data_IF_037436270308
#
_entry.id   IF_037436270308
#
_cell.length_a   1.000
_cell.length_b   1.000
_cell.length_c   1.000
_cell.angle_alpha   90.00
_cell.angle_beta   90.00
_cell.angle_gamma   90.00
#
_symmetry.space_group_name_H-M   'P 1'
#
loop_
_entity.id
_entity.type
_entity.pdbx_description
1 polymer ?
#
# COMPACT_ATOMS: atom_id res chain seq x y z
N UNK A 1 -13.28 11.73 6.87
CA UNK A 1 -12.16 11.92 5.58
C UNK A 1 -12.29 11.94 4.41
N UNK A 2 -11.87 12.22 3.29
CA UNK A 2 -12.19 12.62 1.95
C UNK A 2 -11.40 12.08 1.38
N UNK A 3 -11.54 11.43 -0.06
CA UNK A 3 -11.16 10.91 -1.23
C UNK A 3 -10.25 11.79 -1.56
N UNK A 4 -8.86 11.30 -2.14
CA UNK A 4 -8.14 12.32 -2.53
C UNK A 4 -7.41 11.63 -3.84
N UNK A 5 -7.72 12.28 -4.66
CA UNK A 5 -6.84 11.31 -6.15
C UNK A 5 -5.28 11.35 -5.50
N UNK A 6 -4.77 10.55 -5.95
CA UNK A 6 -3.56 10.33 -5.91
C UNK A 6 -2.38 10.13 -6.91
N UNK A 7 -2.69 8.86 -7.91
CA UNK A 7 -1.82 8.69 -8.59
C UNK A 7 -2.90 8.20 -10.21
N UNK A 8 -2.68 7.97 -11.32
CA UNK A 8 -3.48 7.86 -12.35
C UNK A 8 -3.42 5.60 -12.30
N UNK A 9 -4.24 5.05 -12.98
CA UNK A 9 -4.38 3.73 -12.66
C UNK A 9 -2.96 3.43 -13.43
N UNK A 10 -2.97 4.14 -14.60
CA UNK A 10 -1.76 3.67 -15.56
C UNK A 10 -0.14 3.69 -15.13
N UNK A 11 -0.23 4.28 -13.97
CA UNK A 11 0.93 4.22 -13.42
C UNK A 11 1.59 3.46 -12.53
N UNK A 12 1.00 2.30 -11.78
CA UNK A 12 0.88 1.71 -11.40
C UNK A 12 1.09 0.17 -12.25
N UNK A 13 2.05 -0.46 -12.80
CA UNK A 13 1.35 -1.93 -13.17
C UNK A 13 0.91 -2.87 -12.36
N UNK A 14 0.18 -3.87 -12.75
CA UNK A 14 -0.43 -4.83 -11.98
C UNK A 14 1.01 -6.06 -11.36
N UNK A 15 0.79 -5.84 -10.04
CA UNK A 15 1.93 -6.79 -8.73
C UNK A 15 3.00 -5.95 -8.34
N UNK A 16 2.60 -3.90 -8.93
CA UNK A 16 3.56 -3.13 -8.40
C UNK A 16 3.39 -2.66 -7.66
N UNK A 17 3.69 -1.70 -6.54
CA UNK A 17 3.61 -0.83 -5.92
C UNK A 17 4.10 0.32 -6.28
N UNK A 18 3.81 1.69 -5.77
CA UNK A 18 4.06 3.37 -6.12
C UNK A 18 4.47 4.55 -4.42
N UNK A 19 5.01 4.87 -3.86
CA UNK A 19 4.89 5.23 -2.95
C UNK A 19 4.42 6.87 -3.62
N UNK A 20 3.10 7.88 -2.65
CA UNK A 20 2.52 8.40 -3.02
C UNK A 20 2.37 9.25 -1.65
N UNK A 21 2.62 10.99 -1.92
CA UNK A 21 2.47 11.60 -0.60
C UNK A 21 1.50 12.35 -0.71
N UNK A 22 0.45 12.19 0.59
CA UNK A 22 -0.97 12.74 0.66
C UNK A 22 -1.50 13.40 1.00
N UNK A 23 -1.44 14.49 1.71
CA UNK A 23 -1.91 15.30 3.00
C UNK A 23 -1.01 15.14 3.95
N UNK A 24 0.40 15.05 3.44
CA UNK A 24 1.70 14.77 4.86
C UNK A 24 1.87 13.46 4.85
N UNK A 25 1.24 12.82 4.28
CA UNK A 25 1.19 11.28 4.45
C UNK A 25 1.66 10.57 3.66
N UNK A 26 2.64 9.80 3.96
CA UNK A 26 3.42 8.29 2.54
C UNK A 26 2.59 7.84 2.50
N UNK A 27 2.05 6.99 1.39
CA UNK A 27 1.21 5.70 1.43
C UNK A 27 1.88 5.54 -0.01
N UNK A 28 1.99 4.02 0.54
CA UNK A 28 1.64 2.47 -0.83
C UNK A 28 1.00 2.46 -1.27
N UNK A 29 0.35 2.56 -2.40
CA UNK A 29 -0.25 2.45 -3.74
C UNK A 29 0.30 0.90 -4.20
N UNK A 30 -0.99 -0.10 -4.18
CA UNK A 30 -0.64 -1.38 -4.89
C UNK A 30 -1.62 -1.74 -5.97
N UNK A 31 -1.32 -2.19 -6.90
CA UNK A 31 -2.40 -2.89 -8.15
C UNK A 31 -2.07 -4.33 -7.98
N UNK A 32 -3.15 -5.01 -7.70
CA UNK A 32 -3.34 -6.60 -7.44
C UNK A 32 -4.33 -6.49 -8.66
N UNK A 33 -4.01 -7.04 -9.77
CA UNK A 33 -5.18 -7.81 -10.65
C UNK A 33 -6.10 -6.33 -11.25
N UNK A 34 -5.94 -5.46 -11.15
CA UNK A 34 -6.73 -4.10 -11.33
C UNK A 34 -7.13 -3.41 -10.24
N UNK A 35 -7.13 -3.89 -9.17
CA UNK A 35 -7.87 -3.03 -8.00
C UNK A 35 -6.76 -2.71 -7.23
N UNK A 36 -6.90 -1.74 -6.92
CA UNK A 36 -5.97 -0.94 -5.74
C UNK A 36 -5.82 -1.23 -4.28
N UNK A 37 -5.03 -1.17 -3.38
CA UNK A 37 -5.14 -1.21 -2.35
C UNK A 37 -3.66 -0.17 -1.60
N UNK A 38 -4.25 0.66 -0.42
CA UNK A 38 -3.42 1.67 -0.46
C UNK A 38 -3.09 1.27 1.82
N UNK A 39 -1.78 1.34 1.68
CA UNK A 39 -1.53 1.09 3.18
C UNK A 39 -0.29 2.43 3.47
N UNK A 40 -0.05 2.07 4.53
CA UNK A 40 1.17 3.50 4.82
C UNK A 40 2.62 2.91 4.59
N UNK A 41 3.40 3.91 4.03
CA UNK A 41 4.76 3.43 3.10
C UNK A 41 5.31 2.65 3.71
N UNK A 42 6.04 3.21 4.95
CA UNK A 42 6.49 2.17 5.79
C UNK A 42 6.36 1.47 6.90
N UNK A 43 7.13 0.25 6.66
CA UNK A 43 6.96 -0.87 7.18
C UNK A 43 6.90 -0.42 8.75
N UNK A 44 6.74 -0.95 9.93
CA UNK A 44 6.44 -0.61 11.18
C UNK A 44 7.37 -1.52 12.12
N UNK A 45 8.42 -2.41 11.55
CA UNK A 45 8.99 -2.92 12.22
C UNK A 45 10.35 -2.03 12.19
N UNK A 46 11.35 -1.35 10.99
CA UNK A 46 12.26 -0.81 10.46
C UNK A 46 12.36 0.16 9.48
N UNK A 47 10.76 0.69 9.24
CA UNK A 47 10.65 1.34 8.06
C UNK A 47 10.71 1.24 6.95
N UNK A 48 11.06 0.35 6.25
CA UNK A 48 11.31 -0.78 5.15
C UNK A 48 10.30 0.51 3.74
N UNK A 49 10.87 0.62 2.81
CA UNK A 49 9.82 0.95 1.59
C UNK A 49 9.01 -0.05 1.03
N UNK A 50 7.52 -0.11 1.83
CA UNK A 50 6.60 -1.25 1.75
C UNK A 50 6.32 -1.00 -0.19
N UNK A 51 6.65 -0.13 -0.73
CA UNK A 51 6.11 0.27 -2.26
C UNK A 51 6.97 -0.77 -2.97
N UNK A 52 8.63 -0.89 -2.68
CA UNK A 52 9.40 -1.78 -3.41
C UNK A 52 9.09 -3.11 -2.90
N UNK A 53 8.09 -3.18 -2.18
CA UNK A 53 8.23 -4.74 -1.76
C UNK A 53 7.51 -5.95 -2.84
N UNK A 54 7.39 -7.01 -2.35
CA UNK A 54 6.99 -8.07 -3.24
C UNK A 54 5.43 -8.44 -2.66
N UNK A 55 4.53 -8.63 -3.64
CA UNK A 55 3.12 -8.62 -3.54
C UNK A 55 2.75 -10.35 -3.57
N UNK A 56 2.04 -10.94 -2.74
CA UNK A 56 2.20 -12.55 -2.77
C UNK A 56 0.67 -12.54 -1.88
N UNK A 57 0.08 -12.99 -2.80
CA UNK A 57 -1.61 -13.24 -2.44
C UNK A 57 -2.14 -12.14 -1.59
N UNK A 58 -2.64 -10.87 -1.64
CA UNK A 58 -2.80 -9.78 -1.32
C UNK A 58 -1.91 -9.69 -0.09
N UNK A 59 -1.12 -9.87 0.29
CA UNK A 59 -0.20 -9.30 1.00
C UNK A 59 1.24 -8.98 0.33
N UNK A 60 1.98 -7.95 1.18
CA UNK A 60 3.21 -7.33 0.62
C UNK A 60 4.14 -7.77 1.55
N UNK A 61 5.18 -7.62 0.68
CA UNK A 61 6.43 -8.98 1.63
C UNK A 61 7.61 -7.21 2.06
N UNK A 62 7.71 -6.85 3.47
CA UNK A 62 8.89 -5.79 3.22
C UNK A 62 10.20 -6.23 3.06
N UNK A 63 10.35 -5.54 2.10
CA UNK A 63 12.01 -5.77 1.60
C UNK A 63 12.99 -5.66 2.26
N UNK A 64 12.65 -5.21 3.59
CA UNK A 64 13.50 -5.22 4.78
C UNK A 64 13.28 -6.10 5.99
N UNK A 65 13.96 -7.38 5.96
CA UNK A 65 13.82 -8.36 7.05
C UNK A 65 12.19 -9.19 6.61
N UNK A 66 11.55 -9.09 5.41
CA UNK A 66 10.46 -9.48 5.15
C UNK A 66 9.25 -10.04 6.05
N UNK A 67 9.00 -8.80 6.49
CA UNK A 67 7.88 -8.87 7.33
C UNK A 67 6.47 -8.61 6.23
N UNK A 68 5.70 -9.47 6.42
CA UNK A 68 4.22 -9.39 5.55
C UNK A 68 3.08 -8.81 6.55
N UNK A 69 2.61 -7.56 5.77
CA UNK A 69 1.21 -7.46 5.76
C UNK A 69 -0.32 -7.13 4.81
N UNK A 70 -1.38 -7.54 5.29
CA UNK A 70 -2.62 -7.87 4.95
C UNK A 70 -2.71 -6.37 4.01
N UNK A 71 -3.27 -6.51 2.59
CA UNK A 71 -3.53 -5.28 1.97
C UNK A 71 -5.02 -5.08 2.46
N UNK A 72 -5.76 -5.91 2.42
CA UNK A 72 -7.00 -5.15 2.89
C UNK A 72 -7.20 -4.46 4.18
N UNK A 73 -6.37 -4.82 5.40
CA UNK A 73 -6.89 -4.47 6.36
C UNK A 73 -5.34 -3.87 7.58
N UNK A 74 -4.23 -4.46 7.09
CA UNK A 74 -3.15 -3.65 7.51
C UNK A 74 -2.45 -4.48 8.57
N UNK A 75 -2.66 -5.53 8.89
CA UNK A 75 -2.54 -6.55 9.55
C UNK A 75 -1.18 -7.45 9.53
N UNK A 76 -0.39 -7.61 10.41
CA UNK A 76 0.72 -8.36 10.34
C UNK A 76 0.30 -9.76 10.27
N UNK A 77 0.82 -10.39 8.94
CA UNK A 77 1.11 -11.73 8.67
C UNK A 77 1.90 -12.70 8.89
N UNK A 78 2.93 -11.88 8.60
CA UNK A 78 4.65 -12.53 9.18
C UNK A 78 5.43 -11.40 10.06
N UNK A 79 6.04 -11.39 10.95
CA UNK A 79 6.88 -11.26 11.57
C UNK A 79 8.14 -10.96 10.84
N UNK A 80 9.28 -10.09 10.82
CA UNK A 80 9.53 -10.11 12.61
C UNK A 80 8.46 -8.65 12.91
N UNK A 81 7.53 -7.90 11.88
CA UNK A 81 7.03 -6.64 12.55
C UNK A 81 5.95 -7.48 13.70
N UNK A 82 5.93 -6.20 14.52
CA UNK A 82 4.20 -6.63 15.69
C UNK A 82 2.99 -5.89 15.55
N UNK A 83 3.54 -4.59 14.49
CA UNK A 83 2.21 -3.87 14.77
C UNK A 83 1.93 -3.43 13.56
N UNK A 84 0.55 -3.40 13.23
CA UNK A 84 -0.22 -3.46 11.91
C UNK A 84 0.17 -1.97 11.25
N UNK A 85 -0.16 -2.32 9.93
CA UNK A 85 0.49 -0.53 9.45
C UNK A 85 -1.45 -0.18 8.94
N UNK A 86 -1.23 1.18 9.20
CA UNK A 86 -2.72 1.57 8.51
C UNK A 86 -2.95 1.17 7.21
N UNK A 87 -4.75 0.72 6.89
CA UNK A 87 -4.65 0.38 5.34
C UNK A 87 -6.03 1.83 5.15
N UNK A 88 -5.77 1.81 4.06
CA UNK A 88 -6.91 3.37 3.48
C UNK A 88 -7.70 2.52 2.76
N UNK A 89 -8.77 3.11 2.54
CA UNK A 89 -10.03 2.72 1.44
C UNK A 89 -9.49 3.21 0.23
N UNK A 90 -9.92 2.73 -0.77
CA UNK A 90 -9.30 3.52 -2.48
C UNK A 90 -10.65 3.20 -3.19
N UNK A 91 -10.40 4.15 -4.17
CA UNK A 91 -11.33 3.87 -5.41
C UNK A 91 -11.43 4.64 -6.68
N UNK A 92 -11.59 3.56 -7.95
CA UNK A 92 -11.31 4.49 -8.70
C UNK A 92 -12.23 5.62 -9.91
N UNK A 93 -11.94 6.51 -10.34
CA UNK A 93 -12.61 7.40 -10.35
C UNK A 93 -11.81 7.73 -12.33
N UNK A 94 -12.42 6.94 -13.29
CA UNK A 94 -11.83 7.28 -14.13
C UNK A 94 -10.62 6.52 -14.72
N UNK A 95 -9.34 7.11 -14.98
CA UNK A 95 -8.63 6.39 -14.64
C UNK A 95 -7.50 6.86 -13.80
N UNK A 96 -8.09 7.61 -12.56
CA UNK A 96 -7.50 7.98 -11.44
C UNK A 96 -7.97 6.91 -9.83
N UNK A 97 -6.83 6.49 -9.15
CA UNK A 97 -7.00 6.21 -8.06
C UNK A 97 -7.15 7.31 -7.26
N UNK A 98 -8.10 6.91 -5.92
CA UNK A 98 -8.22 7.84 -4.90
C UNK A 98 -8.29 7.26 -3.59
N UNK A 99 -7.94 7.93 -2.42
CA UNK A 99 -7.24 7.25 -1.20
C UNK A 99 -8.29 8.18 -0.40
N UNK A 100 -9.00 7.32 0.58
CA UNK A 100 -9.67 8.04 1.27
C UNK A 100 -8.28 8.69 2.71
N UNK A 101 -8.15 9.60 2.68
CA UNK A 101 -7.02 10.31 3.62
C UNK A 101 -7.64 11.15 4.44
#
# INVERSE_FOLDING_TARGET
MAFTKTARVKDIAEGKGKKVSVNGKDIALFNVRGKFFAVDAKCTHAGGPLANGTIKDLCVDCPWHHSEFDLKTGAVKQGPATKPVTAYKTKMEKDAVLVDV
#
